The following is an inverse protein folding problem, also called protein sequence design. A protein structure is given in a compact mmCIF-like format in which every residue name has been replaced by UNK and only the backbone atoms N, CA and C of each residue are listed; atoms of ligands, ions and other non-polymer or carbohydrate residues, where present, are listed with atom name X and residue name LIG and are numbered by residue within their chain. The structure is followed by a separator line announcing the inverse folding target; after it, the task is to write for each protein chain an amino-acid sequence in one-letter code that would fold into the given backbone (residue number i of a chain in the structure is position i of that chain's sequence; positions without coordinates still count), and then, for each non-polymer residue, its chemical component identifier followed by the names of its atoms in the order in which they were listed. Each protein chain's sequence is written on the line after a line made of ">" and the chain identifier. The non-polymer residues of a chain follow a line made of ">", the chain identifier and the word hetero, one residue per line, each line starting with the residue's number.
data_IF_204559593451
#
_entry.id   IF_204559593451
#
_cell.length_a   1.000
_cell.length_b   1.000
_cell.length_c   1.000
_cell.angle_alpha   90.00
_cell.angle_beta   90.00
_cell.angle_gamma   90.00
#
_symmetry.space_group_name_H-M   'P 1'
#
loop_
_entity.id
_entity.type
_entity.pdbx_description
1 polymer ?
#
# COMPACT_ATOMS: atom_id res chain seq x y z
N UNK A 1 21.14 -10.98 11.78
CA UNK A 1 22.56 -10.14 11.23
C UNK A 1 22.08 -8.70 10.58
N UNK A 2 22.49 -7.55 11.22
CA UNK A 2 22.08 -6.52 10.69
C UNK A 2 23.10 -5.90 9.61
N UNK A 3 22.59 -5.27 8.05
CA UNK A 3 23.47 -5.10 7.56
C UNK A 3 23.20 -3.84 7.42
N UNK A 4 24.15 -2.93 7.22
CA UNK A 4 24.58 -1.55 7.02
C UNK A 4 23.63 -0.91 5.87
N UNK A 5 22.41 0.34 5.65
CA UNK A 5 21.64 0.43 5.13
C UNK A 5 21.50 2.35 5.18
N UNK A 6 21.58 2.60 3.67
CA UNK A 6 21.72 4.16 3.70
C UNK A 6 20.75 4.65 2.93
N UNK A 7 20.32 5.62 3.15
CA UNK A 7 19.46 6.37 1.75
C UNK A 7 20.44 8.00 1.61
N UNK A 8 20.09 8.33 0.19
CA UNK A 8 20.50 9.65 -0.03
C UNK A 8 19.33 10.31 -1.35
N UNK A 9 19.63 11.83 -0.49
CA UNK A 9 18.80 12.56 -1.83
C UNK A 9 19.23 13.15 -2.91
N UNK A 10 20.44 12.43 -3.16
CA UNK A 10 21.38 13.10 -4.40
C UNK A 10 22.58 14.31 -3.89
N UNK A 11 22.11 14.44 -2.68
CA UNK A 11 22.83 15.79 -1.92
C UNK A 11 23.31 15.37 -0.90
N UNK A 12 22.68 14.82 -0.06
CA UNK A 12 23.36 14.25 1.29
C UNK A 12 22.92 12.09 1.61
N UNK A 13 23.70 11.79 2.17
CA UNK A 13 23.23 10.34 2.66
C UNK A 13 23.20 9.98 3.91
N UNK A 14 22.94 9.58 4.67
CA UNK A 14 22.21 9.05 5.74
C UNK A 14 22.37 7.67 6.24
N UNK A 15 22.93 7.24 7.30
CA UNK A 15 23.08 5.95 7.49
C UNK A 15 21.93 5.67 8.48
N UNK A 16 21.03 4.68 7.50
CA UNK A 16 19.66 4.50 8.59
C UNK A 16 19.40 3.42 10.19
N UNK A 17 19.38 4.02 11.05
CA UNK A 17 19.27 2.89 12.08
C UNK A 17 18.47 1.85 12.35
N UNK A 18 18.49 0.44 12.33
CA UNK A 18 18.34 -0.69 12.44
C UNK A 18 17.70 -0.80 13.87
N UNK A 19 16.17 -1.23 14.16
CA UNK A 19 15.52 -1.36 15.55
C UNK A 19 14.96 -2.52 14.80
N UNK A 20 14.77 -3.18 16.22
CA UNK A 20 13.40 -4.29 16.65
C UNK A 20 12.29 -3.62 16.67
N UNK A 21 11.02 -4.08 15.84
CA UNK A 21 9.79 -3.21 15.77
C UNK A 21 8.86 -4.61 15.75
N UNK A 22 8.06 -5.25 16.62
CA UNK A 22 7.19 -6.49 16.40
C UNK A 22 6.20 -6.20 15.96
N UNK A 23 5.69 -4.74 15.43
CA UNK A 23 4.51 -4.18 14.42
C UNK A 23 4.46 -5.14 12.99
N UNK A 24 5.85 -5.31 12.56
CA UNK A 24 6.29 -5.84 10.98
C UNK A 24 6.58 -6.64 11.28
N UNK A 25 6.77 -7.32 9.86
CA UNK A 25 7.02 -8.66 9.61
C UNK A 25 7.86 -8.84 8.46
N UNK A 26 8.92 -9.06 8.48
CA UNK A 26 10.10 -9.32 9.72
C UNK A 26 10.16 -7.95 10.57
N UNK A 27 10.24 -8.06 11.92
CA UNK A 27 10.27 -7.40 12.57
C UNK A 27 11.67 -6.53 12.99
N UNK A 28 12.36 -6.13 11.60
CA UNK A 28 13.26 -5.90 11.64
C UNK A 28 13.54 -4.40 10.27
N UNK A 29 13.32 -3.31 11.26
CA UNK A 29 13.40 -2.27 10.61
C UNK A 29 14.34 -1.15 10.63
N UNK A 30 14.46 -0.68 9.16
CA UNK A 30 15.36 0.85 8.99
C UNK A 30 14.68 1.80 9.02
N UNK A 31 15.49 2.84 10.08
CA UNK A 31 14.53 4.28 10.13
C UNK A 31 15.51 5.30 9.64
N UNK A 32 15.22 6.51 9.09
CA UNK A 32 16.02 7.76 8.72
C UNK A 32 15.87 8.22 10.23
N UNK A 33 16.73 8.99 10.66
CA UNK A 33 16.95 10.52 12.00
C UNK A 33 16.40 11.64 11.34
N UNK A 34 17.18 12.08 10.26
CA UNK A 34 16.89 13.68 10.01
C UNK A 34 15.96 13.47 8.56
N UNK A 35 16.92 12.65 7.47
CA UNK A 35 15.76 13.08 6.19
C UNK A 35 14.46 12.85 6.03
N UNK A 36 13.57 13.78 5.73
CA UNK A 36 12.18 13.27 5.69
C UNK A 36 12.14 13.29 3.93
N UNK A 37 11.12 12.77 3.90
CA UNK A 37 10.32 11.99 2.33
C UNK A 37 9.57 13.55 1.77
N UNK A 38 10.19 14.28 0.43
CA UNK A 38 9.34 15.04 -0.19
C UNK A 38 8.86 14.80 -1.61
N UNK A 39 7.73 15.67 -1.74
CA UNK A 39 7.37 15.17 -3.05
C UNK A 39 8.21 15.99 -3.95
N UNK A 40 7.96 15.02 -5.11
CA UNK A 40 9.08 15.19 -6.35
C UNK A 40 10.41 15.16 -5.97
N UNK A 41 10.90 14.73 -4.86
CA UNK A 41 12.19 14.24 -4.81
C UNK A 41 12.36 12.32 -5.07
N UNK A 42 13.93 12.58 -5.25
CA UNK A 42 14.01 11.33 -5.75
C UNK A 42 15.19 10.81 -4.99
N UNK A 43 15.05 9.46 -4.02
CA UNK A 43 15.87 8.64 -3.20
C UNK A 43 16.22 7.47 -3.44
N UNK A 44 17.80 7.70 -3.22
CA UNK A 44 18.18 5.97 -3.67
C UNK A 44 18.49 5.35 -2.28
N UNK A 45 18.33 3.89 -2.22
CA UNK A 45 18.40 3.21 -0.80
C UNK A 45 19.67 2.42 -1.04
N UNK A 46 20.52 2.11 -0.17
CA UNK A 46 21.60 1.09 -0.92
C UNK A 46 21.65 0.09 0.91
N UNK A 47 21.50 -1.04 0.89
CA UNK A 47 21.85 -2.42 1.68
C UNK A 47 22.98 -2.70 1.30
N UNK A 48 23.76 -3.04 2.52
CA UNK A 48 24.93 -3.69 2.35
C UNK A 48 24.66 -4.59 3.51
N UNK A 49 25.06 -5.98 3.36
CA UNK A 49 25.24 -7.25 4.07
C UNK A 49 26.72 -7.36 4.47
N UNK A 50 26.93 -8.08 5.87
CA UNK A 50 28.28 -8.35 6.26
C UNK A 50 29.10 -9.39 5.23
N UNK A 51 28.75 -10.39 4.87
CA UNK A 51 28.94 -11.14 3.19
C UNK A 51 29.32 -10.16 2.38
N UNK A 52 29.10 -9.16 2.01
CA UNK A 52 29.02 -8.02 0.82
C UNK A 52 28.26 -7.99 -0.08
N UNK A 53 27.44 -8.78 0.28
CA UNK A 53 25.61 -8.57 -0.91
C UNK A 53 25.33 -6.99 -0.72
N UNK A 54 25.05 -6.84 -1.66
CA UNK A 54 24.91 -5.11 -2.18
C UNK A 54 22.98 -5.39 -2.72
N UNK A 55 22.40 -4.46 -2.12
CA UNK A 55 21.06 -4.19 -3.18
C UNK A 55 20.42 -2.33 -2.97
N UNK A 56 20.58 -2.24 -4.14
CA UNK A 56 20.20 -0.84 -4.42
C UNK A 56 19.05 -0.36 -4.88
N UNK A 57 18.06 0.34 -4.89
CA UNK A 57 16.75 0.84 -5.29
C UNK A 57 16.99 2.40 -5.55
N UNK A 58 16.27 2.92 -6.49
CA UNK A 58 15.71 4.36 -6.17
C UNK A 58 14.46 4.93 -7.11
N UNK A 59 13.71 5.32 -6.38
CA UNK A 59 11.98 5.62 -6.36
C UNK A 59 12.29 7.43 -6.22
N UNK A 60 10.95 7.62 -6.74
CA UNK A 60 10.87 9.44 -6.45
C UNK A 60 9.59 9.62 -5.23
N UNK A 61 9.34 10.50 -4.85
CA UNK A 61 8.10 10.18 -4.85
C UNK A 61 7.03 11.37 -4.89
N UNK A 62 5.90 10.89 -6.14
CA UNK A 62 5.15 11.21 -6.55
C UNK A 62 4.24 12.33 -5.89
N UNK A 63 3.75 13.25 -6.87
CA UNK A 63 2.80 14.07 -6.61
C UNK A 63 1.51 13.55 -6.35
N UNK A 64 0.95 13.59 -4.52
CA UNK A 64 -0.30 12.95 -4.47
C UNK A 64 -1.63 13.27 -5.42
N UNK A 65 -2.18 12.21 -5.22
CA UNK A 65 -3.83 12.65 -5.57
C UNK A 65 -4.76 12.85 -5.03
N UNK A 66 -5.58 13.98 -4.93
CA UNK A 66 -6.74 13.84 -3.90
C UNK A 66 -7.76 13.03 -4.21
N UNK A 67 -8.66 13.05 -2.78
CA UNK A 67 -10.10 12.45 -2.84
C UNK A 67 -10.92 13.84 -2.94
N UNK A 68 -11.70 14.01 -3.96
CA UNK A 68 -12.25 14.73 -3.84
C UNK A 68 -13.79 14.85 -3.12
N UNK A 69 -14.49 13.34 -3.22
CA UNK A 69 -15.73 13.11 -2.70
C UNK A 69 -15.45 11.65 -2.30
N UNK A 70 -16.63 11.20 -1.67
CA UNK A 70 -16.83 10.09 -1.38
C UNK A 70 -18.51 10.03 -1.09
N UNK A 71 -18.60 8.85 -2.02
CA UNK A 71 -20.14 7.99 -1.90
C UNK A 71 -20.78 7.12 -1.28
N UNK A 72 -21.79 6.75 -0.98
CA UNK A 72 -22.20 5.52 -0.36
C UNK A 72 -23.88 5.03 -1.00
N UNK A 73 -22.92 3.81 -1.72
CA UNK A 73 -23.88 2.82 -2.54
C UNK A 73 -24.72 1.85 -1.50
N UNK A 74 -25.85 1.96 -1.77
CA UNK A 74 -26.44 0.36 -0.94
C UNK A 74 -25.93 -0.91 -1.78
N UNK A 75 -25.84 -2.41 -1.00
CA UNK A 75 -25.44 -3.39 -1.46
C UNK A 75 -26.86 -4.32 -1.29
N UNK A 76 -26.63 -5.22 -2.19
CA UNK A 76 -28.11 -6.29 -2.07
C UNK A 76 -28.36 -6.63 -0.58
N UNK A 77 -27.52 -6.48 0.70
CA UNK A 77 -27.65 -6.69 2.42
C UNK A 77 -27.45 -5.58 2.81
N UNK A 78 -29.54 -5.69 3.35
CA UNK A 78 -29.65 -3.90 3.35
C UNK A 78 -28.37 -3.49 4.84
N UNK A 79 -27.92 -4.26 5.51
CA UNK A 79 -27.23 -3.82 6.34
C UNK A 79 -25.28 -3.67 5.84
N UNK A 80 -25.32 -3.71 4.98
CA UNK A 80 -24.34 -3.81 4.48
C UNK A 80 -23.95 -2.68 3.01
N UNK A 81 -22.72 -1.67 2.84
CA UNK A 81 -22.38 -0.79 2.09
C UNK A 81 -21.62 -0.60 1.23
N UNK A 82 -21.41 -0.20 0.05
CA UNK A 82 -20.41 0.43 -0.62
C UNK A 82 -19.94 1.74 -0.33
N UNK A 83 -18.70 1.73 -0.26
CA UNK A 83 -17.74 3.04 -0.30
C UNK A 83 -17.11 3.53 -1.80
N UNK A 84 -17.43 4.44 -2.27
CA UNK A 84 -16.76 5.10 -3.42
C UNK A 84 -16.49 6.29 -3.37
N UNK A 85 -15.18 6.51 -3.53
CA UNK A 85 -14.40 7.52 -3.64
C UNK A 85 -14.13 7.92 -5.06
N UNK A 86 -13.80 9.21 -5.11
CA UNK A 86 -13.61 10.06 -6.71
C UNK A 86 -12.08 10.87 -6.64
N UNK A 87 -11.34 10.54 -7.27
CA UNK A 87 -10.07 10.78 -7.31
C UNK A 87 -9.78 11.87 -8.41
N UNK A 88 -8.60 12.88 -8.20
CA UNK A 88 -8.44 14.43 -9.07
C UNK A 88 -7.64 13.72 -10.24
N UNK A 89 -7.68 13.04 -10.54
CA UNK A 89 -6.61 12.64 -11.75
C UNK A 89 -6.84 10.58 -11.71
N UNK A 90 -7.60 10.52 -12.84
CA UNK A 90 -7.66 9.44 -13.30
C UNK A 90 -6.21 8.71 -14.08
N UNK A 91 -5.36 9.33 -14.66
CA UNK A 91 -3.93 8.85 -14.82
C UNK A 91 -3.08 8.57 -13.69
N UNK A 92 -3.34 8.32 -12.44
CA UNK A 92 -2.12 8.35 -11.72
C UNK A 92 -2.35 6.84 -11.35
N UNK A 93 -1.27 6.11 -11.20
CA UNK A 93 -1.14 4.43 -10.62
C UNK A 93 -1.46 4.87 -8.38
N UNK A 94 -2.37 4.26 -8.46
CA UNK A 94 -2.12 4.60 -6.84
C UNK A 94 -3.01 3.00 -5.95
N UNK A 95 -2.66 3.24 -4.81
CA UNK A 95 -3.26 2.25 -3.53
C UNK A 95 -4.09 2.88 -2.59
N UNK A 96 -5.09 2.54 -2.07
CA UNK A 96 -5.85 2.52 -1.10
C UNK A 96 -5.86 1.37 -0.14
N UNK A 97 -5.85 2.14 0.75
CA UNK A 97 -5.76 1.10 2.68
C UNK A 97 -7.16 1.69 3.30
N UNK A 98 -7.75 1.30 4.12
CA UNK A 98 -9.04 1.28 4.80
C UNK A 98 -8.56 0.68 6.39
N UNK A 99 -9.04 1.89 6.97
CA UNK A 99 -9.45 1.50 9.15
C UNK A 99 -10.44 1.58 8.97
N UNK A 100 -11.05 0.43 10.43
CA UNK A 100 -12.69 1.13 10.43
C UNK A 100 -12.31 1.37 12.30
N UNK A 101 -12.16 2.39 12.38
CA UNK A 101 -12.01 2.72 13.59
C UNK A 101 -12.71 1.63 14.84
N UNK A 102 -12.31 1.41 15.14
CA UNK A 102 -12.78 0.41 16.97
C UNK A 102 -11.99 -1.37 16.61
N UNK A 103 -12.26 -1.49 15.39
CA UNK A 103 -12.14 -2.71 14.59
C UNK A 103 -10.28 -3.35 14.49
N UNK A 104 -10.29 -2.01 14.04
CA UNK A 104 -8.74 -2.02 13.06
C UNK A 104 -7.58 -0.76 13.98
N UNK A 105 -6.56 -1.71 14.31
CA UNK A 105 -5.08 -0.56 15.20
C UNK A 105 -4.90 0.19 13.57
N UNK A 106 -4.74 -0.22 12.92
CA UNK A 106 -3.27 -0.04 11.53
C UNK A 106 -4.46 0.16 10.27
N UNK A 107 -3.78 0.11 9.11
CA UNK A 107 -4.62 0.93 7.63
C UNK A 107 -4.16 -0.78 7.02
N UNK A 108 -5.02 -1.65 6.53
CA UNK A 108 -4.80 -2.04 5.92
C UNK A 108 -4.85 -2.25 4.19
N UNK A 109 -4.50 -2.48 3.47
CA UNK A 109 -4.61 -2.86 1.90
C UNK A 109 -6.03 -3.21 1.51
N UNK A 110 -6.84 -2.10 0.71
CA UNK A 110 -8.00 -2.19 0.15
C UNK A 110 -8.14 -3.70 -0.69
N UNK A 111 -9.04 -4.50 -0.26
CA UNK A 111 -9.02 -5.93 -0.94
C UNK A 111 -9.40 -5.58 -2.68
N UNK A 112 -9.60 -4.34 -3.14
CA UNK A 112 -9.47 -4.47 -4.37
C UNK A 112 -8.96 -2.42 -4.62
N UNK A 113 -7.46 -2.67 -4.43
CA UNK A 113 -6.92 -1.18 -3.72
C UNK A 113 -6.08 -0.67 -4.85
N UNK A 114 -5.07 -1.58 -5.83
CA UNK A 114 -4.21 -1.52 -6.49
C UNK A 114 -5.37 -0.65 -7.83
N UNK A 115 -4.83 0.39 -8.30
CA UNK A 115 -5.60 0.94 -9.34
C UNK A 115 -4.06 1.57 -10.25
N UNK A 116 -4.46 0.72 -11.87
CA UNK A 116 -3.76 1.65 -12.79
C UNK A 116 -4.29 2.61 -13.43
N UNK A 117 -3.52 3.28 -14.77
CA UNK A 117 -4.29 3.90 -16.02
C UNK A 117 -5.49 3.45 -16.52
N UNK A 118 -6.80 3.70 -16.70
CA UNK A 118 -7.46 2.79 -17.54
C UNK A 118 -8.53 2.33 -16.28
N UNK A 119 -8.29 1.90 -15.12
CA UNK A 119 -8.98 1.18 -13.92
C UNK A 119 -10.07 2.04 -13.17
N UNK A 120 -9.31 3.07 -13.34
CA UNK A 120 -10.31 4.54 -12.45
C UNK A 120 -11.06 5.36 -13.94
N UNK A 121 -12.37 5.03 -12.98
CA UNK A 121 -13.10 5.84 -14.54
C UNK A 121 -12.83 7.62 -14.57
N UNK A 122 -13.29 7.83 -16.59
CA UNK A 122 -13.06 9.25 -16.22
C UNK A 122 -13.38 10.21 -15.39
N UNK A 123 -14.73 10.01 -14.51
CA UNK A 123 -14.99 10.75 -13.47
C UNK A 123 -14.48 10.65 -12.52
N UNK A 124 -13.01 9.81 -12.23
CA UNK A 124 -12.44 9.65 -11.09
C UNK A 124 -12.86 8.42 -9.93
N UNK A 125 -13.91 8.04 -10.19
CA UNK A 125 -14.64 7.04 -9.58
C UNK A 125 -13.53 5.52 -9.34
N UNK A 126 -13.47 5.24 -7.85
CA UNK A 126 -12.83 3.88 -7.47
C UNK A 126 -13.98 3.55 -6.81
N UNK A 127 -14.18 2.38 -6.51
CA UNK A 127 -14.40 1.73 -5.80
C UNK A 127 -13.48 1.27 -4.22
N UNK A 128 -13.56 1.57 -2.94
CA UNK A 128 -13.42 1.58 -1.66
C UNK A 128 -13.92 0.06 -1.07
N UNK A 129 -13.09 -1.00 -0.95
CA UNK A 129 -13.16 -2.21 -0.07
C UNK A 129 -12.40 -1.95 1.18
N UNK A 130 -13.13 -2.67 1.85
CA UNK A 130 -12.79 -2.87 3.37
C UNK A 130 -10.92 -3.53 3.11
N UNK A 131 -10.01 -3.04 3.45
CA UNK A 131 -8.65 -3.55 3.77
C UNK A 131 -8.99 -4.82 4.92
N UNK A 132 -7.94 -5.28 4.71
CA UNK A 132 -7.60 -6.75 5.88
C UNK A 132 -6.42 -7.46 5.84
N UNK A 133 -5.97 -7.83 6.92
CA UNK A 133 -4.44 -7.97 7.44
C UNK A 133 -4.61 -9.87 6.33
N UNK A 134 -3.98 -9.90 5.11
CA UNK A 134 -3.34 -10.87 4.64
C UNK A 134 -3.83 -11.75 4.13
N UNK A 135 -4.31 -13.12 4.47
CA UNK A 135 -5.13 -14.41 4.25
C UNK A 135 -6.08 -14.29 4.84
N UNK A 136 -6.86 -13.35 5.63
CA UNK A 136 -8.02 -13.87 6.30
C UNK A 136 -9.16 -13.62 5.38
N UNK A 137 -9.77 -14.14 5.28
CA UNK A 137 -10.90 -14.76 3.54
C UNK A 137 -12.14 -14.51 4.45
N UNK A 138 -12.38 -13.91 5.78
CA UNK A 138 -13.54 -13.84 6.36
C UNK A 138 -14.00 -12.32 6.55
N UNK A 139 -13.19 -11.77 6.07
CA UNK A 139 -13.35 -10.26 5.90
C UNK A 139 -14.20 -9.81 5.05
N UNK A 140 -15.36 -9.42 5.15
CA UNK A 140 -16.19 -8.85 4.16
C UNK A 140 -15.74 -7.32 3.35
N UNK A 141 -15.78 -7.43 1.91
CA UNK A 141 -15.18 -6.02 1.20
C UNK A 141 -15.89 -4.61 1.75
N UNK A 142 -17.16 -5.09 2.39
CA UNK A 142 -18.01 -4.41 2.22
C UNK A 142 -18.36 -3.59 3.81
N UNK A 143 -18.83 -2.55 3.86
CA UNK A 143 -18.91 -1.74 5.51
C UNK A 143 -19.74 -1.66 6.05
N UNK A 144 -20.30 -1.73 7.50
CA UNK A 144 -21.68 -1.69 8.04
C UNK A 144 -22.35 -0.07 8.27
N UNK A 145 -23.86 -0.42 8.86
CA UNK A 145 -23.98 0.83 8.75
C UNK A 145 -23.59 1.82 10.17
N UNK A 146 -22.52 2.93 10.27
CA UNK A 146 -22.35 3.22 11.52
C UNK A 146 -20.74 3.05 11.55
N UNK A 147 -19.82 2.13 10.48
CA UNK A 147 -18.42 2.37 10.53
C UNK A 147 -18.21 3.92 10.25
N UNK A 148 -17.28 3.82 11.35
CA UNK A 148 -16.05 4.86 10.86
C UNK A 148 -14.75 4.46 9.99
N UNK A 149 -14.79 4.90 8.64
CA UNK A 149 -13.67 4.42 8.00
C UNK A 149 -12.55 5.57 7.70
N UNK A 150 -11.67 5.09 7.84
CA UNK A 150 -10.55 6.26 7.63
C UNK A 150 -9.88 5.51 6.42
N UNK A 151 -10.00 6.48 5.36
CA UNK A 151 -9.20 6.00 4.11
C UNK A 151 -8.24 6.66 3.82
N UNK A 152 -6.89 5.87 3.21
CA UNK A 152 -5.66 6.56 2.74
C UNK A 152 -5.55 6.08 1.18
N UNK A 153 -5.17 7.04 0.63
CA UNK A 153 -4.43 6.44 -0.99
C UNK A 153 -3.45 7.37 -1.18
N UNK A 154 -2.65 6.51 -1.65
CA UNK A 154 -1.07 6.37 -1.87
C UNK A 154 -0.70 6.26 -3.03
N UNK A 155 -0.40 7.90 -4.28
CA UNK A 155 0.45 7.55 -5.58
C UNK A 155 1.45 6.97 -5.60
N UNK A 156 1.59 6.30 -6.53
CA UNK A 156 2.62 5.02 -6.67
C UNK A 156 3.87 5.59 -8.15
N UNK A 157 4.50 5.64 -7.81
CA UNK A 157 5.47 5.44 -8.98
C UNK A 157 5.23 3.91 -9.92
N UNK A 158 5.87 3.70 -11.12
CA UNK A 158 5.89 2.58 -12.03
C UNK A 158 6.42 1.50 -11.44
N UNK A 159 7.86 1.42 -10.72
CA UNK A 159 8.39 0.47 -10.04
C UNK A 159 7.67 0.13 -8.74
N UNK A 160 7.04 1.09 -8.34
CA UNK A 160 5.96 0.34 -6.73
C UNK A 160 5.57 -0.22 -7.05
N UNK A 161 4.39 0.36 -8.35
CA UNK A 161 2.97 -0.15 -8.50
C UNK A 161 3.67 -1.62 -9.29
N UNK A 162 4.58 -1.78 -9.92
CA UNK A 162 5.05 -3.56 -10.57
C UNK A 162 5.09 -4.19 -9.16
N UNK A 163 5.74 -3.49 -8.44
CA UNK A 163 6.21 -4.38 -7.23
C UNK A 163 4.95 -4.88 -6.09
N UNK A 164 3.68 -3.89 -5.92
CA UNK A 164 2.47 -3.90 -5.08
C UNK A 164 1.43 -5.39 -5.83
N UNK A 165 1.65 -5.34 -7.40
CA UNK A 165 0.93 -6.02 -8.40
C UNK A 165 1.84 -7.38 -8.23
N UNK A 166 3.02 -7.73 -8.80
CA UNK A 166 3.64 -9.06 -8.44
C UNK A 166 2.94 -8.79 -7.35
N UNK A 167 3.57 -8.77 -6.09
CA UNK A 167 2.83 -9.24 -4.59
C UNK A 167 1.72 -9.48 -4.28
N UNK A 168 1.06 -8.66 -5.37
CA UNK A 168 -0.77 -8.96 -5.30
C UNK A 168 -1.49 -10.58 -6.27
N UNK A 169 -0.37 -10.63 -6.99
CA UNK A 169 -0.23 -11.78 -7.58
C UNK A 169 -0.03 -12.99 -6.95
N UNK A 170 1.19 -13.11 -6.45
CA UNK A 170 1.74 -13.74 -5.53
C UNK A 170 0.89 -14.16 -4.73
N UNK A 171 0.72 -13.48 -3.57
CA UNK A 171 -0.51 -13.86 -2.66
C UNK A 171 -1.95 -14.40 -3.32
N UNK A 172 -2.70 -14.19 -4.20
CA UNK A 172 -3.74 -15.13 -5.37
C UNK A 172 -3.28 -16.13 -5.49
N UNK A 173 -1.87 -16.28 -5.84
CA UNK A 173 -1.22 -17.64 -6.81
C UNK A 173 -1.30 -18.70 -5.44
N UNK A 174 -0.91 -18.11 -4.41
CA UNK A 174 -0.69 -19.23 -3.22
C UNK A 174 -2.33 -19.34 -2.61
N UNK A 175 -3.13 -18.88 -3.23
CA UNK A 175 -4.27 -19.33 -2.68
C UNK A 175 -5.48 -20.72 -3.62
N UNK A 176 -4.51 -20.93 -4.55
CA UNK A 176 -4.62 -21.94 -5.80
C UNK A 176 -4.42 -23.29 -4.84
N UNK A 177 -4.86 -24.06 -4.47
CA UNK A 177 -4.99 -25.43 -4.13
C UNK A 177 -4.02 -25.93 -4.93
N UNK A 178 -2.78 -26.56 -5.20
CA UNK A 178 -1.79 -27.13 -6.09
C UNK A 178 -2.74 -28.41 -6.50
N UNK A 179 -3.35 -28.28 -7.88
CA UNK A 179 -4.00 -29.58 -7.97
C UNK A 179 -2.75 -31.10 -8.33
N UNK A 180 -3.09 -32.08 -7.13
CA UNK A 180 -1.51 -32.96 -7.89
C UNK A 180 -2.15 -33.54 -9.28
N UNK A 181 -0.97 -33.48 -10.15
CA UNK A 181 -1.08 -33.52 -11.50
C UNK A 181 -1.01 -35.31 -11.41
N UNK A 182 -1.96 -35.59 -12.12
CA UNK A 182 -2.50 -37.37 -11.91
C UNK A 182 -1.30 -37.69 -12.78
#
# INVERSE_FOLDING_TARGET
>A
NWGKVTISDGKRTEVMMGRYDSKYNPPFVYTTYNMKGEVGKTYTIKAESRDGIVAEATTSIPVPIEITKFEIEPTDVDTLFQLVAYVSDSNKRCKLFTMVEGEQTEYYSSQIGLFDVGMIGEDGRVIVKRGRKNLDKNVSPFFKRGDKVWVKLATLDDASYDFWRSFEDLVALSRVPLMPVA
#
